data_IF_569216185792
#
_entry.id   IF_569216185792
#
_cell.length_a   1.000
_cell.length_b   1.000
_cell.length_c   1.000
_cell.angle_alpha   90.00
_cell.angle_beta   90.00
_cell.angle_gamma   90.00
#
_symmetry.space_group_name_H-M   'P 1'
#
loop_
_entity.id
_entity.type
_entity.pdbx_description
1 polymer ?
#
# COMPACT_ATOMS: atom_id res chain seq x y z
N UNK A 1 24.87 35.71 -69.21
CA UNK A 1 24.22 34.23 -69.05
C UNK A 1 24.98 33.53 -68.18
N UNK A 2 25.08 33.53 -67.34
CA UNK A 2 26.05 32.72 -65.54
C UNK A 2 25.50 31.40 -65.14
N UNK A 3 26.30 30.36 -65.62
CA UNK A 3 25.17 29.31 -65.38
C UNK A 3 25.19 28.89 -63.86
N UNK A 4 24.48 28.53 -63.13
CA UNK A 4 23.95 28.35 -61.96
C UNK A 4 24.81 27.08 -61.29
N UNK A 5 25.66 27.27 -60.60
CA UNK A 5 26.52 25.90 -60.00
C UNK A 5 24.87 25.52 -58.95
N UNK A 6 24.59 23.96 -59.31
CA UNK A 6 23.90 23.42 -58.10
C UNK A 6 24.86 23.24 -56.72
N UNK A 7 24.17 24.13 -55.45
CA UNK A 7 24.89 23.97 -54.43
C UNK A 7 24.58 22.05 -54.16
N UNK A 8 25.38 21.48 -54.22
CA UNK A 8 24.85 20.03 -53.66
C UNK A 8 24.73 20.09 -52.40
N UNK A 9 23.83 19.85 -51.39
CA UNK A 9 23.34 20.53 -50.13
C UNK A 9 24.02 18.75 -49.66
N UNK A 10 25.15 19.18 -48.72
CA UNK A 10 25.47 17.86 -48.18
C UNK A 10 24.99 17.27 -46.72
N UNK A 11 24.81 15.67 -46.53
CA UNK A 11 23.77 15.18 -46.10
C UNK A 11 23.23 15.71 -44.46
N UNK A 12 22.60 16.10 -43.76
CA UNK A 12 22.44 16.16 -42.46
C UNK A 12 22.42 15.09 -41.64
N UNK A 13 23.75 15.10 -40.97
CA UNK A 13 24.07 13.89 -39.86
C UNK A 13 23.13 13.11 -38.83
N UNK A 14 22.65 11.57 -39.47
CA UNK A 14 21.74 11.09 -39.11
C UNK A 14 21.52 10.82 -37.68
N UNK A 15 21.87 11.74 -36.50
CA UNK A 15 21.99 11.50 -35.25
C UNK A 15 20.56 12.04 -34.69
N UNK A 16 20.07 10.94 -34.05
CA UNK A 16 19.21 11.02 -33.04
C UNK A 16 18.81 11.31 -31.42
N UNK A 17 17.96 11.81 -30.90
CA UNK A 17 18.16 12.09 -29.37
C UNK A 17 18.10 10.86 -28.83
N UNK A 18 18.34 10.43 -27.67
CA UNK A 18 18.33 9.32 -27.06
C UNK A 18 16.97 10.02 -25.97
N UNK A 19 15.86 8.94 -26.04
CA UNK A 19 14.74 9.42 -24.82
C UNK A 19 15.38 8.63 -23.59
N UNK A 20 16.11 8.20 -23.48
CA UNK A 20 16.94 7.92 -22.29
C UNK A 20 18.13 9.08 -21.03
N UNK A 21 18.28 9.54 -22.13
CA UNK A 21 19.88 10.49 -21.41
C UNK A 21 19.96 11.76 -22.33
N UNK A 22 19.18 12.14 -23.08
CA UNK A 22 18.99 13.51 -24.37
C UNK A 22 20.20 13.19 -25.02
N UNK A 23 20.79 12.67 -25.02
CA UNK A 23 21.99 12.88 -26.20
C UNK A 23 22.10 12.20 -27.57
N UNK A 24 22.63 12.92 -28.34
CA UNK A 24 22.30 12.68 -29.23
C UNK A 24 23.13 11.41 -29.91
N UNK A 25 22.66 10.60 -30.70
CA UNK A 25 23.66 9.50 -31.02
C UNK A 25 23.34 8.77 -32.30
N UNK A 26 24.28 8.12 -32.83
CA UNK A 26 24.22 7.76 -34.55
C UNK A 26 23.91 5.88 -34.53
N UNK A 27 22.61 5.84 -34.69
CA UNK A 27 22.06 4.51 -34.89
C UNK A 27 22.90 3.68 -35.63
N UNK A 28 22.93 2.53 -35.18
CA UNK A 28 23.62 1.47 -35.66
C UNK A 28 22.54 0.59 -36.57
N UNK A 29 20.97 0.83 -36.59
CA UNK A 29 19.88 0.11 -37.17
C UNK A 29 19.07 0.91 -37.29
N UNK A 30 18.16 1.30 -38.19
CA UNK A 30 17.24 1.82 -38.13
C UNK A 30 16.57 2.30 -37.45
N UNK A 31 16.10 1.31 -36.99
CA UNK A 31 15.26 0.92 -35.65
C UNK A 31 15.76 0.93 -34.50
N UNK A 32 16.53 1.83 -33.87
CA UNK A 32 17.43 1.78 -32.48
C UNK A 32 16.87 2.94 -32.16
N UNK A 33 16.04 2.98 -31.30
CA UNK A 33 15.60 4.13 -30.33
C UNK A 33 16.13 4.98 -29.49
N UNK A 34 17.43 4.11 -29.20
CA UNK A 34 17.93 4.37 -27.46
C UNK A 34 19.68 4.11 -28.15
N UNK A 35 20.66 5.20 -27.24
CA UNK A 35 22.11 5.38 -27.38
C UNK A 35 22.42 3.98 -26.81
N UNK A 36 21.91 3.22 -26.19
CA UNK A 36 22.52 1.40 -25.25
C UNK A 36 21.48 1.22 -24.67
N UNK A 37 21.39 0.14 -24.46
CA UNK A 37 20.80 -1.34 -23.70
C UNK A 37 20.57 -0.33 -22.59
N UNK A 38 21.17 0.26 -21.47
CA UNK A 38 20.60 0.75 -20.17
C UNK A 38 19.71 1.81 -20.67
N UNK A 39 19.43 2.95 -21.25
CA UNK A 39 18.55 3.72 -21.73
C UNK A 39 17.28 2.85 -22.21
N UNK A 40 17.47 2.19 -22.84
CA UNK A 40 16.46 1.16 -23.20
C UNK A 40 15.95 0.78 -21.60
N UNK A 41 16.59 -0.14 -21.33
CA UNK A 41 16.34 -0.83 -19.81
C UNK A 41 15.90 0.14 -19.21
N UNK A 42 16.35 1.60 -18.50
CA UNK A 42 16.04 2.77 -17.94
C UNK A 42 14.64 3.30 -18.06
N UNK A 43 14.20 3.35 -19.67
CA UNK A 43 12.87 3.40 -20.45
C UNK A 43 12.09 2.54 -19.75
N UNK A 44 12.07 1.34 -20.23
CA UNK A 44 11.43 -0.11 -20.02
C UNK A 44 11.07 -0.25 -18.58
N UNK A 45 12.17 -0.11 -17.78
CA UNK A 45 11.68 -0.53 -15.86
C UNK A 45 10.70 -0.38 -15.50
N UNK A 46 10.16 0.80 -15.68
CA UNK A 46 8.55 1.51 -14.96
C UNK A 46 7.52 1.41 -16.27
N UNK A 47 7.68 1.61 -17.36
CA UNK A 47 6.72 1.46 -18.48
C UNK A 47 5.62 0.61 -17.97
N UNK A 48 5.74 -1.07 -17.67
CA UNK A 48 4.91 -1.52 -17.58
C UNK A 48 4.02 -1.09 -15.78
N UNK A 49 4.99 -0.28 -15.08
CA UNK A 49 3.80 0.15 -13.60
C UNK A 49 2.65 0.60 -13.93
N UNK A 50 2.66 1.33 -14.71
CA UNK A 50 0.93 2.22 -15.35
C UNK A 50 0.37 2.77 -14.01
N UNK A 51 -0.97 2.09 -14.09
CA UNK A 51 -2.09 2.93 -13.22
C UNK A 51 -1.92 2.62 -11.80
N UNK A 52 -0.95 1.35 -11.46
CA UNK A 52 -1.10 0.72 -10.15
C UNK A 52 -0.33 2.01 -9.01
N UNK A 53 -0.25 3.46 -9.34
CA UNK A 53 -0.57 4.46 -8.36
C UNK A 53 -2.05 4.42 -7.91
N UNK A 54 -3.08 4.52 -9.40
CA UNK A 54 -4.58 4.70 -8.78
C UNK A 54 -4.95 3.94 -7.99
N UNK A 55 -4.38 2.18 -8.11
CA UNK A 55 -5.02 1.18 -7.66
C UNK A 55 -4.55 0.94 -6.56
N UNK A 56 -3.10 1.30 -6.04
CA UNK A 56 -2.71 1.56 -4.53
C UNK A 56 -3.23 2.21 -3.56
N UNK A 57 -3.41 3.85 -4.42
CA UNK A 57 -4.75 5.14 -3.99
C UNK A 57 -6.02 4.52 -3.52
N UNK A 58 -6.64 3.48 -4.14
CA UNK A 58 -7.92 3.19 -3.77
C UNK A 58 -8.14 2.20 -2.67
N UNK A 59 -6.65 1.39 -2.88
CA UNK A 59 -6.79 0.19 -1.75
C UNK A 59 -6.20 0.98 -0.58
N UNK A 60 -5.64 1.79 -0.45
CA UNK A 60 -5.23 2.49 0.66
C UNK A 60 -6.44 3.38 1.33
N UNK A 61 -7.09 4.00 0.19
CA UNK A 61 -8.58 4.42 0.31
C UNK A 61 -9.51 3.58 1.24
N UNK A 62 -9.76 2.25 0.61
CA UNK A 62 -10.39 1.52 1.51
C UNK A 62 -10.13 0.83 2.52
N UNK A 63 -8.96 0.66 2.99
CA UNK A 63 -8.19 -0.14 3.90
C UNK A 63 -8.44 1.05 5.27
N UNK A 64 -8.36 2.39 4.64
CA UNK A 64 -8.47 3.17 5.93
C UNK A 64 -10.07 3.91 6.20
N UNK A 65 -10.26 3.90 5.22
CA UNK A 65 -12.43 3.75 5.53
C UNK A 65 -12.75 2.90 6.64
N UNK A 66 -12.29 1.65 5.77
CA UNK A 66 -13.04 0.25 6.81
C UNK A 66 -12.73 1.04 8.31
N UNK A 67 -10.98 0.96 8.49
CA UNK A 67 -10.44 1.27 10.06
C UNK A 67 -11.63 2.64 10.64
N UNK A 68 -12.03 3.01 9.55
CA UNK A 68 -12.67 4.74 10.21
C UNK A 68 -14.18 4.17 10.42
N UNK A 69 -14.66 2.97 9.71
CA UNK A 69 -16.06 2.72 10.19
C UNK A 69 -15.99 1.69 11.08
N UNK A 70 -14.97 1.00 11.17
CA UNK A 70 -15.07 -0.16 12.59
C UNK A 70 -14.54 1.01 13.97
N UNK A 71 -13.83 2.04 13.54
CA UNK A 71 -13.56 2.91 15.07
C UNK A 71 -15.12 3.17 15.42
N UNK A 72 -15.63 3.77 14.19
CA UNK A 72 -16.84 4.51 14.76
C UNK A 72 -18.28 3.55 15.12
N UNK A 73 -18.48 2.86 14.58
CA UNK A 73 -19.01 1.43 15.33
C UNK A 73 -19.13 1.13 16.21
N UNK A 74 -17.62 0.85 17.00
CA UNK A 74 -17.20 0.94 18.20
C UNK A 74 -17.41 2.42 19.41
N UNK A 75 -17.39 3.17 18.60
CA UNK A 75 -17.35 4.32 19.67
C UNK A 75 -19.13 5.02 19.66
N UNK A 76 -19.51 4.64 19.27
CA UNK A 76 -20.73 5.09 18.62
C UNK A 76 -22.09 3.89 20.05
N UNK A 77 -21.22 3.26 19.99
CA UNK A 77 -21.59 1.99 20.88
C UNK A 77 -21.86 2.46 22.38
N UNK A 78 -23.35 2.32 23.14
CA UNK A 78 -22.83 2.54 24.66
C UNK A 78 -21.37 1.93 25.44
N UNK A 79 -21.18 2.91 26.19
CA UNK A 79 -19.21 2.23 27.08
C UNK A 79 -19.59 1.10 26.96
N UNK A 80 -20.72 0.14 28.07
CA UNK A 80 -21.17 -0.56 28.48
C UNK A 80 -20.91 -1.89 27.86
N UNK A 81 -21.41 -1.93 26.05
CA UNK A 81 -21.58 -2.78 25.32
C UNK A 81 -20.28 -2.80 24.41
N UNK A 82 -19.45 -1.65 24.26
CA UNK A 82 -18.25 -1.46 23.43
C UNK A 82 -17.50 -3.14 23.89
N UNK A 83 -17.27 -3.61 25.18
CA UNK A 83 -16.42 -4.46 25.10
C UNK A 83 -17.16 -5.92 23.92
N UNK A 84 -18.39 -6.06 24.37
CA UNK A 84 -19.62 -7.02 23.30
C UNK A 84 -18.91 -6.78 22.15
N UNK A 85 -19.01 -5.41 21.56
CA UNK A 85 -18.88 -5.16 20.16
C UNK A 85 -17.37 -5.38 19.24
N UNK A 86 -16.75 -5.23 20.58
CA UNK A 86 -15.04 -5.56 20.16
C UNK A 86 -15.00 -7.11 20.07
N UNK A 87 -15.66 -7.65 21.00
CA UNK A 87 -15.69 -9.55 20.56
C UNK A 87 -16.21 -10.12 19.47
N UNK A 88 -17.35 -9.19 19.14
CA UNK A 88 -17.99 -9.53 17.56
C UNK A 88 -16.95 -9.05 16.30
N UNK A 89 -16.46 -8.30 16.39
CA UNK A 89 -15.49 -7.57 15.19
C UNK A 89 -14.13 -8.70 15.62
N UNK A 90 -13.56 -9.48 16.50
CA UNK A 90 -12.76 -10.52 16.26
C UNK A 90 -13.42 -12.16 16.19
N UNK A 91 -14.58 -12.20 16.31
CA UNK A 91 -15.19 -13.63 16.11
C UNK A 91 -15.09 -13.13 14.21
N UNK A 92 -14.56 -12.32 13.33
CA UNK A 92 -14.33 -12.22 12.16
C UNK A 92 -13.01 -12.53 11.56
N UNK A 93 -12.16 -12.51 12.28
CA UNK A 93 -10.85 -12.65 12.14
C UNK A 93 -10.59 -14.15 11.51
N UNK A 94 -11.05 -15.39 11.47
CA UNK A 94 -11.13 -16.16 10.97
C UNK A 94 -11.01 -16.12 9.36
N UNK A 95 -12.36 -15.73 9.24
CA UNK A 95 -13.14 -15.38 7.78
C UNK A 95 -12.48 -13.90 6.75
N UNK A 96 -11.71 -12.94 7.89
CA UNK A 96 -11.71 -11.68 7.39
C UNK A 96 -10.06 -10.84 6.85
N UNK A 97 -9.91 -11.54 6.01
CA UNK A 97 -8.39 -10.95 5.78
C UNK A 97 -7.65 -9.62 5.88
N UNK A 98 -9.41 -8.88 5.71
CA UNK A 98 -9.33 -7.28 5.46
C UNK A 98 -9.17 -6.77 6.89
N UNK A 99 -9.76 -7.51 7.63
CA UNK A 99 -9.94 -7.12 9.29
C UNK A 99 -8.70 -7.50 9.88
N UNK A 100 -7.62 -8.71 9.73
CA UNK A 100 -6.53 -8.67 9.52
C UNK A 100 -5.43 -7.94 9.62
N UNK A 101 -5.78 -7.36 8.30
CA UNK A 101 -4.45 -6.83 7.40
C UNK A 101 -4.70 -5.26 8.26
N UNK A 102 -5.75 -5.04 8.91
CA UNK A 102 -6.13 -3.24 9.39
C UNK A 102 -5.95 -3.11 11.29
N UNK A 103 -6.04 -5.01 11.80
CA UNK A 103 -5.71 -5.29 13.33
C UNK A 103 -4.20 -4.93 13.39
N UNK A 104 -3.63 -5.66 12.23
CA UNK A 104 -2.16 -5.94 12.31
C UNK A 104 -1.38 -4.68 11.59
N UNK A 105 -1.73 -3.75 11.36
CA UNK A 105 -1.15 -2.69 10.50
C UNK A 105 -0.19 -1.59 11.41
N UNK A 106 0.89 -1.79 10.88
CA UNK A 106 2.14 -0.93 11.79
C UNK A 106 1.88 0.77 11.76
N UNK A 107 1.33 1.27 10.45
CA UNK A 107 0.99 2.32 10.86
C UNK A 107 -0.07 2.95 11.79
N UNK A 108 -1.13 2.03 11.79
CA UNK A 108 -2.41 2.41 12.95
C UNK A 108 -1.76 2.13 14.00
N UNK A 109 -0.49 1.72 14.60
CA UNK A 109 -0.42 1.57 16.14
C UNK A 109 0.17 1.98 16.31
N UNK A 110 1.41 2.87 15.43
CA UNK A 110 2.10 3.56 15.83
C UNK A 110 1.39 5.65 15.71
N UNK A 111 0.30 5.58 15.25
CA UNK A 111 -0.25 6.51 15.19
C UNK A 111 -0.06 7.23 16.48
N UNK A 112 -0.17 8.38 16.99
CA UNK A 112 -0.12 9.10 18.07
C UNK A 112 -1.77 9.21 18.76
N UNK A 113 -1.84 9.41 20.05
CA UNK A 113 -2.69 9.16 20.71
C UNK A 113 -4.24 10.22 20.12
N UNK A 114 -5.28 10.14 19.90
CA UNK A 114 -6.31 11.22 19.60
C UNK A 114 -6.61 12.45 20.27
N UNK A 115 -6.80 13.46 20.32
CA UNK A 115 -7.17 14.19 21.46
C UNK A 115 -8.57 14.04 22.28
N UNK A 116 -9.22 13.41 21.51
CA UNK A 116 -10.72 12.99 22.27
C UNK A 116 -10.27 11.22 23.41
N UNK A 117 -8.88 11.34 23.52
CA UNK A 117 -8.46 10.32 24.05
C UNK A 117 -8.88 8.80 23.62
N UNK A 118 -9.72 8.94 22.80
CA UNK A 118 -10.47 7.35 21.87
C UNK A 118 -8.89 6.91 20.90
N UNK A 119 -9.25 5.25 20.85
CA UNK A 119 -8.31 4.54 20.81
C UNK A 119 -8.79 4.39 19.20
N UNK A 120 -7.79 4.02 18.25
CA UNK A 120 -8.08 3.56 16.71
C UNK A 120 -8.48 1.99 16.78
N UNK A 121 -9.47 1.55 16.10
CA UNK A 121 -9.41 -0.16 16.00
C UNK A 121 -8.45 -0.97 16.37
N UNK A 122 -7.16 -0.66 15.64
CA UNK A 122 -6.51 -1.81 15.93
C UNK A 122 -5.34 -1.66 17.46
N UNK A 123 -5.15 -0.42 17.88
CA UNK A 123 -4.77 -0.32 19.34
C UNK A 123 -6.63 -1.11 20.11
N UNK A 124 -7.59 -0.53 20.25
CA UNK A 124 -8.29 -0.98 20.95
C UNK A 124 -8.69 -2.59 21.07
N UNK A 125 -8.39 -3.05 19.57
CA UNK A 125 -8.15 -5.01 19.88
C UNK A 125 -6.90 -5.08 20.45
N UNK A 126 -6.50 -4.50 20.33
CA UNK A 126 -4.74 -4.73 21.04
C UNK A 126 -4.95 -4.87 22.51
N UNK A 127 -5.69 -3.65 23.40
CA UNK A 127 -5.82 -3.54 24.52
C UNK A 127 -6.86 -4.44 24.86
N UNK A 128 -7.56 -4.92 24.18
CA UNK A 128 -8.62 -6.20 24.32
C UNK A 128 -8.33 -7.31 24.51
N UNK A 129 -7.42 -7.67 23.57
CA UNK A 129 -6.92 -8.85 23.94
C UNK A 129 -5.41 -9.11 24.79
N UNK A 130 -5.21 -8.62 25.25
CA UNK A 130 -4.34 -8.10 26.49
C UNK A 130 -5.42 -8.31 27.47
N UNK A 131 -6.06 -7.83 27.63
CA UNK A 131 -6.53 -7.81 29.06
C UNK A 131 -7.75 -9.24 29.07
N UNK A 132 -8.07 -9.68 28.31
CA UNK A 132 -8.70 -11.05 28.36
C UNK A 132 -7.85 -12.31 28.05
N UNK A 133 -7.02 -11.74 27.27
CA UNK A 133 -6.17 -13.35 26.40
C UNK A 133 -4.86 -13.53 27.41
N UNK A 134 -4.38 -12.24 27.40
CA UNK A 134 -2.93 -11.74 27.99
C UNK A 134 -2.12 -12.06 26.81
N UNK A 135 -2.64 -11.85 25.58
CA UNK A 135 -2.07 -11.94 23.97
C UNK A 135 -1.64 -10.63 23.39
N UNK A 136 -0.75 -10.14 22.65
CA UNK A 136 -1.19 -9.13 21.64
C UNK A 136 -1.73 -9.75 20.53
N UNK A 137 -2.37 -8.79 20.27
CA UNK A 137 -3.06 -8.79 19.04
C UNK A 137 -2.78 -9.37 17.95
N UNK A 138 -1.27 -9.79 17.27
CA UNK A 138 -0.58 -10.38 16.41
C UNK A 138 -0.46 -11.98 16.75
N UNK A 139 0.01 -12.14 18.19
CA UNK A 139 0.01 -13.80 18.99
C UNK A 139 -1.59 -13.93 18.88
N UNK A 140 -2.72 -13.30 19.18
CA UNK A 140 -4.11 -13.92 19.45
C UNK A 140 -4.53 -14.19 18.03
N UNK A 141 -4.23 -13.34 16.59
CA UNK A 141 -4.93 -13.76 15.21
C UNK A 141 -3.73 -15.09 15.00
N UNK A 142 -3.07 -15.22 15.15
CA UNK A 142 -2.01 -16.33 14.71
C UNK A 142 -2.74 -17.75 15.22
N UNK A 143 -3.04 -17.68 17.12
CA UNK A 143 -3.65 -19.06 17.96
C UNK A 143 -4.66 -18.95 16.94
N UNK A 144 -6.02 -18.43 16.57
CA UNK A 144 -6.97 -18.35 15.83
C UNK A 144 -6.77 -18.79 14.62
N UNK A 145 -5.48 -18.71 13.65
CA UNK A 145 -5.57 -18.92 12.48
C UNK A 145 -5.48 -20.59 12.62
N UNK A 146 -4.43 -20.74 13.74
CA UNK A 146 -4.17 -22.42 14.14
C UNK A 146 -5.66 -23.24 14.21
N UNK A 147 -6.53 -22.61 14.60
CA UNK A 147 -7.83 -23.66 14.92
C UNK A 147 -7.91 -23.68 16.55
N UNK A 148 -6.97 -23.23 17.07
CA UNK A 148 -6.95 -23.13 18.80
C UNK A 148 -7.69 -22.19 19.09
N UNK A 149 -8.38 -22.24 20.47
CA UNK A 149 -8.85 -21.26 21.04
C UNK A 149 -8.20 -20.63 22.08
N UNK A 150 -8.00 -19.58 22.15
CA UNK A 150 -6.81 -18.85 23.34
C UNK A 150 -7.51 -19.30 24.32
N UNK A 151 -6.98 -19.21 25.31
CA UNK A 151 -7.63 -19.47 27.40
C UNK A 151 -7.16 -18.10 27.75
N UNK A 152 -8.60 -17.93 28.14
CA UNK A 152 -9.33 -16.80 28.57
C UNK A 152 -8.77 -16.47 29.75
N UNK A 153 -8.16 -15.33 30.00
CA UNK A 153 -7.53 -14.76 31.78
C UNK A 153 -8.88 -14.95 32.48
N UNK A 154 -9.07 -15.49 33.87
CA UNK A 154 -10.39 -15.41 34.37
C UNK A 154 -10.58 -13.92 35.07
N UNK A 155 -11.60 -13.86 34.40
CA UNK A 155 -12.09 -12.21 35.02
C UNK A 155 -12.11 -12.52 36.70
N UNK A 156 -11.23 -12.29 37.79
CA UNK A 156 -11.54 -12.09 39.29
C UNK A 156 -12.83 -10.99 38.78
N UNK A 157 -13.68 -11.69 39.79
CA UNK A 157 -14.88 -10.22 40.36
C UNK A 157 -14.22 -9.20 41.23
#
# INVERSE_FOLDING_TARGET
MFDAVDTIGMPEDGTIDCPGCSTAFMPKQSNQKFCSRDCQQRSSRNASRGSRSAENRERSWRHYERVHRLTEMVYTTPPQERLGMMKNILEFIPHDAGLRNILTDPELHMQPPRADGRMNIPKAANAYTQKFYGLSIKRYIKTIRSGQEPEGIPLHP
#
